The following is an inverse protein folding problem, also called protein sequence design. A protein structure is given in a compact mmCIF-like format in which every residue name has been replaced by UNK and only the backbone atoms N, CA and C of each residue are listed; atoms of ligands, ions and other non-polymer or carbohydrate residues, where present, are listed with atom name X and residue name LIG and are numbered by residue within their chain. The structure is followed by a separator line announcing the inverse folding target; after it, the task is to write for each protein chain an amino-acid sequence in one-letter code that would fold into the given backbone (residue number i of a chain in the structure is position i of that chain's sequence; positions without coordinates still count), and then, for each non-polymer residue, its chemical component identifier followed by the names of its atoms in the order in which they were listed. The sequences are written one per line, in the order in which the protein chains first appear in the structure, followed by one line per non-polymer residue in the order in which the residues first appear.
data_IF_835875122306
#
_entry.id   IF_835875122306
#
_cell.length_a   1.000
_cell.length_b   1.000
_cell.length_c   1.000
_cell.angle_alpha   90.00
_cell.angle_beta   90.00
_cell.angle_gamma   90.00
#
_symmetry.space_group_name_H-M   'P 1'
#
loop_
_entity.id
_entity.type
_entity.pdbx_description
1 polymer ?
#
# COMPACT_ATOMS: atom_id res chain seq x y z
N UNK A 1 1.70 10.10 5.36
CA UNK A 1 0.92 10.44 4.09
C UNK A 1 -0.08 9.65 3.75
N UNK A 2 -1.33 10.18 3.83
CA UNK A 2 -2.42 9.57 3.26
C UNK A 2 -2.82 9.28 2.16
N UNK A 3 -3.16 8.02 1.34
CA UNK A 3 -3.75 7.81 -0.01
C UNK A 3 -5.18 7.64 0.24
N UNK A 4 -6.60 8.38 -0.02
CA UNK A 4 -7.90 8.27 -0.23
C UNK A 4 -7.92 7.05 -1.30
N UNK A 5 -8.79 6.06 -1.21
CA UNK A 5 -8.40 5.32 -2.03
C UNK A 5 -10.04 4.63 -1.96
N UNK A 6 -10.31 3.97 -3.33
CA UNK A 6 -11.37 3.08 -3.21
C UNK A 6 -11.46 1.51 -3.65
N UNK A 7 -12.41 0.87 -2.80
CA UNK A 7 -11.80 -0.68 -2.95
C UNK A 7 -12.38 -0.93 -4.46
N UNK A 8 -11.80 -1.87 -5.26
CA UNK A 8 -12.45 -2.66 -5.58
C UNK A 8 -12.52 -4.24 -5.78
N UNK A 9 -11.46 -4.60 -5.32
CA UNK A 9 -11.44 -6.40 -4.35
C UNK A 9 -10.91 -6.29 -3.21
N UNK A 10 -11.36 -7.23 -2.85
CA UNK A 10 -10.46 -8.06 -1.14
C UNK A 10 -10.53 -9.59 -1.13
N UNK A 11 -9.20 -9.50 -1.06
CA UNK A 11 -8.82 -11.40 -0.99
C UNK A 11 -8.43 -11.89 0.04
N UNK A 12 -8.96 -12.65 0.76
CA UNK A 12 -8.39 -13.28 2.30
C UNK A 12 -7.77 -14.83 1.81
N UNK A 13 -6.31 -14.63 2.08
CA UNK A 13 -5.65 -16.33 2.11
C UNK A 13 -4.71 -16.17 3.27
N UNK A 14 -5.16 -17.13 3.66
CA UNK A 14 -4.93 -17.77 5.42
C UNK A 14 -4.85 -16.80 6.42
N UNK A 15 -3.81 -16.06 7.04
CA UNK A 15 -4.04 -15.52 7.90
C UNK A 15 -4.48 -13.70 7.03
N UNK A 16 -4.02 -12.96 6.28
CA UNK A 16 -4.03 -12.24 5.44
C UNK A 16 -4.95 -11.58 4.61
N UNK A 17 -5.29 -10.49 4.40
CA UNK A 17 -6.26 -9.45 3.18
C UNK A 17 -4.95 -8.83 2.53
N UNK A 18 -5.54 -9.35 1.46
CA UNK A 18 -5.01 -8.29 -0.08
C UNK A 18 -6.54 -7.60 -0.63
N UNK A 19 -6.48 -6.21 -0.44
CA UNK A 19 -6.75 -4.92 -0.94
C UNK A 19 -6.65 -4.82 -1.91
N UNK A 20 -7.20 -4.60 -2.75
CA UNK A 20 -6.71 -3.92 -4.68
C UNK A 20 -7.44 -2.48 -4.02
N UNK A 21 -6.90 -1.60 -4.67
CA UNK A 21 -7.85 -0.15 -4.22
C UNK A 21 -7.35 0.84 -5.59
N UNK A 22 -7.94 1.87 -5.47
CA UNK A 22 -7.85 2.62 -6.87
C UNK A 22 -7.66 3.97 -6.30
N UNK A 23 -6.62 5.41 -6.63
CA UNK A 23 -6.24 6.33 -6.06
C UNK A 23 -6.21 6.91 -6.98
N UNK A 24 -7.83 7.71 -8.26
CA UNK A 24 -7.54 8.16 -9.62
C UNK A 24 -6.64 6.94 -10.37
N UNK A 25 -5.61 7.37 -11.09
CA UNK A 25 -4.82 6.78 -12.24
C UNK A 25 -3.94 5.55 -11.37
N UNK A 26 -4.16 5.38 -10.45
CA UNK A 26 -2.99 4.73 -9.92
C UNK A 26 -3.65 3.44 -8.89
N UNK A 27 -3.41 2.21 -8.93
CA UNK A 27 -3.89 0.60 -8.77
C UNK A 27 -2.77 0.98 -7.56
N UNK A 28 -3.79 0.69 -6.34
CA UNK A 28 -2.63 -0.24 -5.13
C UNK A 28 -3.16 -1.26 -4.60
N UNK A 29 -1.97 -2.03 -4.45
CA UNK A 29 -2.09 -3.86 -3.00
C UNK A 29 -2.11 -3.22 -2.05
N UNK A 30 -2.87 -3.44 -0.78
CA UNK A 30 -3.04 -3.77 0.92
C UNK A 30 -2.48 -4.68 1.02
N UNK A 31 -1.66 -5.21 1.96
CA UNK A 31 -1.57 -6.15 2.35
C UNK A 31 -2.11 -5.85 4.21
N UNK A 32 -2.95 -6.75 4.43
CA UNK A 32 -3.25 -6.62 5.80
C UNK A 32 -2.91 -7.82 6.32
N UNK A 33 -2.75 -7.76 7.77
CA UNK A 33 -2.67 -8.53 8.29
C UNK A 33 -3.92 -9.07 9.15
N UNK A 34 -4.35 -10.30 9.44
CA UNK A 34 -5.96 -10.79 9.94
C UNK A 34 -6.67 -10.81 9.16
N UNK A 35 -8.31 -11.85 9.32
CA UNK A 35 -9.04 -11.32 8.12
C UNK A 35 -9.76 -10.20 8.07
N UNK A 36 -9.86 -9.20 7.20
CA UNK A 36 -10.66 -8.15 7.04
C UNK A 36 -11.38 -8.26 5.54
N UNK A 37 -12.73 -8.31 6.00
CA UNK A 37 -13.73 -7.74 4.79
C UNK A 37 -13.91 -6.61 4.14
N UNK A 38 -13.34 -5.90 3.62
CA UNK A 38 -13.48 -4.91 3.41
C UNK A 38 -14.58 -4.52 1.75
N UNK A 39 -15.61 -3.89 2.07
CA UNK A 39 -16.62 -4.12 1.13
C UNK A 39 -16.01 -3.43 -0.26
N UNK A 40 -16.14 -3.78 -1.45
CA UNK A 40 -16.29 -3.35 -2.95
C UNK A 40 -16.80 -2.03 -2.88
N UNK A 41 -16.26 -0.94 -3.51
CA UNK A 41 -16.94 0.50 -3.54
C UNK A 41 -17.04 1.37 -2.30
N UNK A 42 -15.96 0.30 -1.29
CA UNK A 42 -15.66 1.42 0.37
C UNK A 42 -14.41 2.54 -0.22
N UNK A 43 -14.65 3.74 0.47
CA UNK A 43 -13.35 5.15 0.55
C UNK A 43 -12.88 4.39 1.74
N UNK A 44 -11.38 4.22 1.59
CA UNK A 44 -10.47 4.02 2.65
C UNK A 44 -9.30 4.85 2.73
N UNK A 45 -8.78 4.75 3.71
CA UNK A 45 -7.35 5.73 3.52
C UNK A 45 -6.25 4.59 4.24
N UNK A 46 -5.34 5.05 3.06
CA UNK A 46 -4.12 4.10 3.25
C UNK A 46 -3.41 4.80 3.59
N UNK A 47 -2.32 4.37 4.44
CA UNK A 47 -1.12 5.16 5.31
C UNK A 47 -0.15 4.80 4.85
N UNK A 48 1.05 5.68 4.35
CA UNK A 48 2.33 5.12 4.07
C UNK A 48 3.53 6.01 4.87
N UNK A 49 4.58 5.62 4.63
CA UNK A 49 6.01 6.29 5.61
C UNK A 49 6.46 6.54 3.91
N UNK A 50 6.88 7.99 3.40
CA UNK A 50 7.11 8.36 2.32
C UNK A 50 8.61 7.96 2.66
N UNK A 51 9.41 7.49 3.46
CA UNK A 51 10.46 6.89 3.91
C UNK A 51 10.86 5.94 3.59
N UNK A 52 10.12 5.07 3.38
CA UNK A 52 10.25 3.76 2.92
C UNK A 52 9.98 3.49 1.18
N UNK A 53 10.33 4.31 0.58
CA UNK A 53 9.52 4.38 -1.10
C UNK A 53 10.60 3.99 -1.39
N UNK A 54 10.68 3.24 -2.67
CA UNK A 54 11.97 3.15 -3.73
C UNK A 54 11.35 4.27 -4.99
N UNK A 55 11.92 5.16 -5.62
CA UNK A 55 11.46 5.88 -6.75
C UNK A 55 12.72 5.36 -7.36
N UNK A 56 12.02 5.49 -8.27
CA UNK A 56 12.49 5.28 -10.15
C UNK A 56 12.26 6.22 -11.02
N UNK A 57 13.19 6.71 -11.79
CA UNK A 57 13.19 7.47 -12.99
C UNK A 57 12.57 6.64 -14.16
N UNK A 58 12.12 7.85 -15.02
CA UNK A 58 11.31 6.88 -16.83
C UNK A 58 12.05 6.09 -17.08
N UNK A 59 13.32 5.64 -16.75
CA UNK A 59 14.33 4.74 -17.36
C UNK A 59 14.71 3.91 -16.64
N UNK A 60 13.66 3.59 -15.28
CA UNK A 60 13.83 2.28 -14.25
C UNK A 60 14.81 2.37 -13.60
N UNK A 61 16.28 3.38 -13.75
CA UNK A 61 17.19 3.36 -12.81
C UNK A 61 16.21 3.99 -11.27
N UNK A 62 16.70 3.16 -10.29
CA UNK A 62 16.45 3.75 -8.84
C UNK A 62 17.47 4.73 -8.87
N UNK A 63 16.48 6.15 -7.94
CA UNK A 63 17.03 7.19 -7.99
C UNK A 63 17.18 7.69 -6.21
N UNK A 64 15.82 6.98 -5.62
CA UNK A 64 16.17 7.24 -4.10
C UNK A 64 15.71 5.87 -3.93
N UNK A 65 16.13 5.14 -2.01
CA UNK A 65 15.63 4.31 -2.02
C UNK A 65 15.48 4.58 -0.39
N UNK A 66 15.13 3.73 0.49
CA UNK A 66 14.95 4.05 2.27
C UNK A 66 16.27 3.60 2.12
N UNK A 67 16.60 4.41 3.64
CA UNK A 67 17.93 3.86 4.93
C UNK A 67 17.56 2.52 5.30
N UNK A 68 18.68 2.25 5.89
CA UNK A 68 18.21 0.67 6.60
C UNK A 68 17.53 0.96 7.73
N UNK A 69 17.82 2.05 8.53
CA UNK A 69 17.06 2.26 9.52
C UNK A 69 15.35 2.27 9.14
N UNK A 70 15.30 3.33 8.18
CA UNK A 70 13.72 3.25 7.81
C UNK A 70 13.22 2.29 7.62
N UNK A 71 13.54 0.87 6.95
CA UNK A 71 13.08 -0.38 6.77
C UNK A 71 12.51 -1.18 7.86
N UNK A 72 13.62 -0.87 8.53
CA UNK A 72 13.84 -1.51 10.55
C UNK A 72 12.83 -1.21 11.38
N UNK A 73 11.91 0.04 11.34
CA UNK A 73 11.33 0.60 12.26
C UNK A 73 9.70 -0.16 12.01
N UNK A 74 9.00 -0.42 12.97
CA UNK A 74 7.77 -1.29 12.58
C UNK A 74 6.63 0.21 12.19
N UNK A 75 5.98 -0.47 10.95
CA UNK A 75 4.71 0.68 11.10
C UNK A 75 4.09 0.68 12.46
N UNK A 76 3.95 1.70 12.95
CA UNK A 76 3.16 2.15 14.05
C UNK A 76 1.49 1.85 14.38
#
# INVERSE_FOLDING_TARGET
MEIPATVELSEINGSETFIHANHGAFQLVVQEKGVRSVRIGAEISIYVNPARFFVYDEAGALVASPSPEALRTPLG
#
